data_IF_445103388776
#
_entry.id   IF_445103388776
#
_cell.length_a   1.000
_cell.length_b   1.000
_cell.length_c   1.000
_cell.angle_alpha   90.00
_cell.angle_beta   90.00
_cell.angle_gamma   90.00
#
_symmetry.space_group_name_H-M   'P 1'
#
loop_
_entity.id
_entity.type
_entity.pdbx_description
1 polymer ?
#
# COMPACT_ATOMS: atom_id res chain seq x y z
N UNK A 1 5.06 1.84 16.81
CA UNK A 1 5.00 0.87 16.14
C UNK A 1 5.62 -0.27 14.92
N UNK A 2 5.52 -1.26 15.69
CA UNK A 2 6.49 -2.55 14.58
C UNK A 2 6.00 -2.52 13.55
N UNK A 3 6.93 -3.06 12.50
CA UNK A 3 6.35 -3.14 11.10
C UNK A 3 5.10 -3.86 10.83
N UNK A 4 4.79 -5.25 11.24
CA UNK A 4 3.64 -6.02 11.31
C UNK A 4 2.54 -5.14 11.85
N UNK A 5 2.27 -4.55 12.73
CA UNK A 5 1.78 -3.34 13.25
C UNK A 5 0.57 -2.88 12.40
N UNK A 6 2.32 -1.57 11.88
CA UNK A 6 1.71 -0.42 10.73
C UNK A 6 1.20 -1.18 9.75
N UNK A 7 1.48 -2.65 9.10
CA UNK A 7 0.72 -3.32 8.21
C UNK A 7 -0.15 -3.42 8.58
N UNK A 8 -0.76 -3.99 9.36
CA UNK A 8 -2.08 -4.58 9.60
C UNK A 8 -3.26 -3.42 9.87
N UNK A 9 -2.66 -1.99 9.93
CA UNK A 9 -3.17 -0.75 10.71
C UNK A 9 -3.47 -0.27 8.97
N UNK A 10 -2.47 -0.27 8.32
CA UNK A 10 -3.02 -0.27 6.89
C UNK A 10 -3.59 -1.04 6.08
N UNK A 11 -3.66 -2.26 6.29
CA UNK A 11 -4.77 -3.04 5.76
C UNK A 11 -6.32 -2.85 5.94
N UNK A 12 -6.48 -2.66 7.49
CA UNK A 12 -7.61 -1.89 8.15
C UNK A 12 -7.93 -1.17 7.51
N UNK A 13 -7.50 -0.10 7.29
CA UNK A 13 -7.82 1.28 6.79
C UNK A 13 -8.28 1.46 5.48
N UNK A 14 -7.63 0.45 4.59
CA UNK A 14 -7.45 0.38 3.18
C UNK A 14 -8.90 -0.18 3.10
N UNK A 15 -9.56 -1.47 3.54
CA UNK A 15 -10.61 -1.87 3.80
C UNK A 15 -12.15 -0.88 4.47
N UNK A 16 -11.63 -0.01 5.17
CA UNK A 16 -12.39 0.89 5.37
C UNK A 16 -13.30 1.95 4.89
N UNK A 17 -12.25 1.90 3.52
CA UNK A 17 -12.51 2.86 2.54
C UNK A 17 -12.89 1.68 1.01
N UNK A 18 -13.35 0.59 1.68
CA UNK A 18 -13.72 -0.13 0.25
C UNK A 18 -13.01 -0.91 -0.36
N UNK A 19 -11.44 -1.35 -0.27
CA UNK A 19 -10.85 -1.66 -0.78
C UNK A 19 -11.37 -3.61 -0.84
N UNK A 20 -11.11 -3.88 -2.15
CA UNK A 20 -11.28 -5.37 -2.62
C UNK A 20 -10.22 -6.12 -2.76
N UNK A 21 -9.36 -5.62 -2.63
CA UNK A 21 -7.88 -6.04 -2.79
C UNK A 21 -6.91 -5.27 -2.79
N UNK A 22 -5.70 -5.66 -1.67
CA UNK A 22 -4.77 -4.88 -0.57
C UNK A 22 -3.90 -5.86 -1.26
N UNK A 23 -2.26 -5.30 -1.77
CA UNK A 23 -1.27 -6.02 -2.03
C UNK A 23 0.04 -5.69 -1.99
N UNK A 24 0.96 -5.70 -1.03
CA UNK A 24 2.33 -5.32 -0.71
C UNK A 24 2.93 -5.59 -1.56
N UNK A 25 4.21 -5.01 -1.81
CA UNK A 25 4.83 -4.90 -3.22
C UNK A 25 6.31 -3.94 -3.01
N UNK A 26 6.53 -3.79 -3.53
CA UNK A 26 8.41 -3.15 -3.79
C UNK A 26 9.32 -4.17 -3.08
N UNK A 27 10.44 -3.71 -2.08
CA UNK A 27 11.45 -4.00 -1.54
C UNK A 27 11.41 -5.08 -0.11
N UNK A 28 9.91 -4.98 0.23
CA UNK A 28 9.41 -5.61 1.38
C UNK A 28 8.78 -6.65 1.00
N UNK A 29 7.99 -6.68 0.01
CA UNK A 29 8.00 -7.87 -0.72
C UNK A 29 8.27 -8.72 -1.84
N UNK A 30 9.53 -8.66 -1.82
CA UNK A 30 10.78 -9.17 -2.56
C UNK A 30 11.58 -9.63 -1.69
N UNK A 31 11.48 -9.12 -0.07
CA UNK A 31 12.36 -9.81 0.92
C UNK A 31 13.89 -8.96 0.84
N UNK A 32 14.01 -7.70 0.27
CA UNK A 32 15.29 -6.77 0.40
C UNK A 32 14.97 -5.67 1.00
N UNK A 33 14.00 -5.41 2.00
CA UNK A 33 14.02 -4.10 2.67
C UNK A 33 14.66 -4.53 3.69
N UNK A 34 14.83 -2.91 3.68
CA UNK A 34 15.61 -2.43 5.38
C UNK A 34 14.88 -1.61 6.30
N UNK A 35 15.47 -1.81 7.59
CA UNK A 35 14.00 -1.17 8.33
C UNK A 35 13.42 0.23 8.02
N UNK A 36 14.42 1.07 6.82
CA UNK A 36 13.97 2.24 6.84
C UNK A 36 13.43 2.10 5.30
N UNK A 37 13.01 1.16 4.64
CA UNK A 37 12.29 0.69 3.31
C UNK A 37 10.99 1.62 3.46
N UNK A 38 10.40 2.28 2.28
CA UNK A 38 9.31 2.48 2.04
C UNK A 38 8.21 1.02 2.26
N UNK A 39 7.09 1.82 2.45
CA UNK A 39 5.89 0.83 2.60
C UNK A 39 5.16 1.16 1.37
N UNK A 40 5.17 0.09 -0.16
CA UNK A 40 4.46 0.15 -0.96
C UNK A 40 3.19 -0.95 -0.90
N UNK A 41 1.86 -0.34 -0.94
CA UNK A 41 1.01 -0.74 -1.00
C UNK A 41 0.32 -0.74 -2.50
N UNK A 42 -0.47 -1.59 -2.61
CA UNK A 42 -1.38 -1.44 -4.42
C UNK A 42 -2.81 -1.75 -3.82
N UNK A 43 -3.47 -0.83 -4.07
CA UNK A 43 -4.99 -1.29 -3.96
C UNK A 43 -5.98 -1.29 -4.95
N UNK A 44 -7.23 -1.90 -4.83
CA UNK A 44 -8.10 -2.31 -6.08
C UNK A 44 -9.50 -1.81 -5.17
N UNK A 45 -10.80 -1.73 -5.89
CA UNK A 45 -11.46 -1.77 -5.21
C UNK A 45 -12.17 -0.18 -4.56
N UNK A 46 -11.52 0.55 -4.44
CA UNK A 46 -11.38 1.98 -3.50
C UNK A 46 -12.03 3.16 -4.90
N UNK A 47 -12.94 4.08 -4.28
CA UNK A 47 -13.36 4.72 -5.29
C UNK A 47 -12.52 5.98 -5.22
N UNK A 48 -12.49 6.62 -6.89
CA UNK A 48 -11.23 7.87 -7.24
C UNK A 48 -11.21 8.68 -6.31
N UNK A 49 -12.61 8.79 -6.13
CA UNK A 49 -12.78 10.26 -4.87
C UNK A 49 -12.56 10.57 -3.63
N UNK A 50 -12.06 8.33 -3.25
CA UNK A 50 -11.78 8.46 -1.86
C UNK A 50 -10.48 8.32 -1.64
N UNK A 51 -9.69 7.76 -3.04
CA UNK A 51 -8.06 7.39 -2.93
C UNK A 51 -6.98 8.77 -1.96
N UNK A 52 -7.51 9.85 -1.98
CA UNK A 52 -6.84 11.26 -1.40
C UNK A 52 -7.19 10.91 0.18
N UNK A 53 -8.65 10.55 0.30
CA UNK A 53 -8.84 10.84 2.21
C UNK A 53 -7.87 9.06 2.28
N UNK A 54 -7.80 7.79 1.70
CA UNK A 54 -7.53 7.05 2.03
C UNK A 54 -5.82 7.15 2.09
N UNK A 55 -4.71 7.96 1.33
CA UNK A 55 -3.76 8.47 1.24
C UNK A 55 -3.26 9.64 2.72
N UNK A 56 -4.17 10.08 3.06
CA UNK A 56 -4.17 11.06 4.19
C UNK A 56 -4.52 10.52 5.49
N UNK A 57 -5.20 8.96 5.37
CA UNK A 57 -5.89 8.09 6.41
C UNK A 57 -4.28 7.42 7.15
N UNK A 58 -3.41 7.15 5.73
CA UNK A 58 -2.43 6.06 5.74
C UNK A 58 -1.51 7.17 6.29
N UNK A 59 -1.19 8.42 6.30
CA UNK A 59 0.03 9.56 6.42
C UNK A 59 -0.11 9.56 8.22
N UNK A 60 -1.81 9.32 8.74
CA UNK A 60 -1.65 9.63 10.51
C UNK A 60 -1.56 8.44 11.10
N UNK A 61 -1.11 7.08 10.21
CA UNK A 61 -0.52 6.36 11.22
C UNK A 61 0.58 6.84 11.81
N UNK A 62 0.94 6.26 13.07
CA UNK A 62 2.18 7.12 14.01
C UNK A 62 3.11 5.79 13.74
N UNK A 63 3.61 6.32 12.32
CA UNK A 63 4.66 5.47 12.14
C UNK A 63 5.99 6.38 11.59
N UNK A 64 7.20 5.81 12.06
CA UNK A 64 8.65 7.01 10.65
C UNK A 64 8.60 5.86 9.28
N UNK A 65 8.15 5.31 9.16
CA UNK A 65 7.80 4.75 7.83
C UNK A 65 6.91 5.53 6.83
N UNK A 66 7.69 5.72 5.63
CA UNK A 66 6.79 6.42 4.22
C UNK A 66 6.01 5.14 3.70
N UNK A 67 4.63 5.79 3.39
CA UNK A 67 3.75 4.62 3.23
C UNK A 67 3.25 4.96 1.88
N UNK A 68 3.91 4.78 0.40
CA UNK A 68 3.11 4.94 -0.96
C UNK A 68 1.66 4.02 -1.17
N UNK A 69 1.21 4.78 -1.74
CA UNK A 69 -0.29 4.31 -1.95
C UNK A 69 -0.59 4.05 -3.41
N UNK A 70 -0.80 3.26 -4.24
CA UNK A 70 -0.91 2.99 -5.61
C UNK A 70 -2.51 1.90 -5.94
N UNK A 71 -3.22 3.09 -6.17
CA UNK A 71 -4.43 2.49 -7.01
C UNK A 71 -4.20 1.85 -8.31
N UNK A 72 -4.67 0.54 -7.99
CA UNK A 72 -4.45 0.12 -9.41
C UNK A 72 -5.62 -0.24 -10.56
N UNK A 73 -6.53 0.84 -10.11
CA UNK A 73 -7.67 0.73 -11.19
C UNK A 73 -7.57 1.78 -12.07
N UNK A 74 -6.52 2.37 -11.33
CA UNK A 74 -6.17 3.95 -12.50
C UNK A 74 -4.44 3.89 -12.73
N UNK A 75 -3.94 3.01 -12.10
CA UNK A 75 -2.56 2.83 -12.41
C UNK A 75 -2.29 2.43 -14.01
N UNK A 76 -1.33 3.13 -14.60
CA UNK A 76 -0.77 2.84 -16.16
C UNK A 76 0.23 2.34 -16.05
N UNK A 77 1.25 2.36 -15.52
CA UNK A 77 2.66 2.13 -15.63
C UNK A 77 2.89 0.67 -15.67
N UNK A 78 2.93 0.13 -16.76
CA UNK A 78 3.17 -1.74 -16.61
C UNK A 78 4.24 -2.06 -16.02
N UNK A 79 5.40 -1.08 -16.04
CA UNK A 79 6.98 -1.98 -15.14
C UNK A 79 6.26 -2.35 -13.89
N UNK A 80 5.12 -1.23 -12.99
CA UNK A 80 5.31 -1.13 -12.14
C UNK A 80 3.97 -2.53 -11.91
N UNK A 81 2.80 -2.36 -12.66
CA UNK A 81 1.96 -3.42 -12.35
C UNK A 81 2.55 -4.76 -12.91
N UNK A 82 3.28 -5.09 -13.46
CA UNK A 82 4.44 -6.33 -13.76
C UNK A 82 5.31 -6.50 -12.34
N UNK A 83 5.74 -5.75 -11.64
CA UNK A 83 6.44 -5.55 -10.47
C UNK A 83 5.42 -6.47 -9.13
N UNK A 84 4.36 -5.62 -9.58
CA UNK A 84 3.06 -6.04 -8.23
C UNK A 84 2.77 -7.17 -8.60
N UNK A 85 2.74 -7.65 -9.67
CA UNK A 85 2.11 -8.92 -10.35
C UNK A 85 3.13 -10.06 -9.96
N UNK A 86 4.18 -9.91 -10.03
CA UNK A 86 5.14 -11.10 -10.21
C UNK A 86 5.65 -10.84 -8.60
N UNK A 87 5.67 -10.25 -8.08
CA UNK A 87 6.34 -9.98 -6.29
C UNK A 87 5.14 -9.56 -5.42
N UNK A 88 4.01 -9.08 -5.79
CA UNK A 88 2.95 -8.68 -5.01
C UNK A 88 2.52 -10.03 -3.90
N UNK A 89 2.36 -8.93 -2.62
CA UNK A 89 1.43 -10.29 -1.51
C UNK A 89 0.03 -9.80 -0.95
#
# INVERSE_FOLDING_TARGET
>A
MQIDEVIAEITQRCRNYGALKIILFGSRAKGTATERSDIDIAVSGVASSDIFELEEALEDIPTLYSIDLVDLDTCKNQLLLEDIKQYGR
#
